data_IF_159153865606
#
_entry.id   IF_159153865606
#
_cell.length_a   1.000
_cell.length_b   1.000
_cell.length_c   1.000
_cell.angle_alpha   90.00
_cell.angle_beta   90.00
_cell.angle_gamma   90.00
#
_symmetry.space_group_name_H-M   'P 1'
#
loop_
_entity.id
_entity.type
_entity.pdbx_description
1 polymer ?
#
# COMPACT_ATOMS: atom_id res chain seq x y z
N UNK A 1 8.65 27.42 12.49
CA UNK A 1 9.73 26.34 12.44
C UNK A 1 9.03 25.10 12.39
N UNK A 2 8.28 24.91 10.92
CA UNK A 2 7.35 23.31 10.63
C UNK A 2 8.24 22.43 10.58
N UNK A 3 7.68 21.76 11.50
CA UNK A 3 8.57 20.16 11.81
C UNK A 3 7.52 19.40 11.18
N UNK A 4 8.08 18.79 10.00
CA UNK A 4 7.49 17.72 9.29
C UNK A 4 7.79 16.40 9.28
N UNK A 5 7.38 15.87 10.59
CA UNK A 5 7.53 14.67 11.05
C UNK A 5 7.23 13.41 10.10
N UNK A 6 7.92 13.09 9.11
CA UNK A 6 7.07 11.66 8.29
C UNK A 6 6.88 10.81 9.01
N UNK A 7 5.63 10.36 9.26
CA UNK A 7 5.07 9.31 9.78
C UNK A 7 5.22 7.64 9.27
N UNK A 8 6.88 7.09 9.52
CA UNK A 8 7.18 5.98 8.80
C UNK A 8 5.53 4.79 8.89
N UNK A 9 5.09 4.27 7.82
CA UNK A 9 4.40 3.16 7.72
C UNK A 9 5.57 1.78 8.15
N UNK A 10 5.53 1.67 9.45
CA UNK A 10 6.30 0.47 9.94
C UNK A 10 5.37 -1.02 9.09
N UNK A 11 6.03 -1.18 8.53
CA UNK A 11 5.51 -2.83 7.66
C UNK A 11 5.98 -3.92 8.73
N UNK A 12 4.45 -3.95 9.00
CA UNK A 12 4.72 -4.77 10.03
C UNK A 12 5.38 -6.64 9.70
N UNK A 13 6.29 -6.70 10.36
CA UNK A 13 6.88 -8.35 10.46
C UNK A 13 5.45 -9.15 11.46
N UNK A 14 5.07 -10.28 10.30
CA UNK A 14 4.31 -10.99 11.82
C UNK A 14 4.92 -11.36 12.89
N UNK A 15 4.28 -11.05 14.00
CA UNK A 15 4.93 -12.06 14.94
C UNK A 15 4.13 -13.44 15.11
N UNK A 16 4.45 -14.38 14.97
CA UNK A 16 4.15 -15.81 14.94
C UNK A 16 2.66 -16.28 15.79
N UNK A 17 2.81 -15.50 16.23
CA UNK A 17 2.28 -15.68 17.61
C UNK A 17 0.81 -15.15 17.57
N UNK A 18 0.72 -14.19 16.59
CA UNK A 18 -0.26 -13.34 16.61
C UNK A 18 -1.41 -13.82 15.67
N UNK A 19 -2.87 -13.67 15.96
CA UNK A 19 -3.78 -13.86 15.47
C UNK A 19 -4.01 -12.75 14.51
N UNK A 20 -3.58 -12.81 13.59
CA UNK A 20 -3.63 -11.88 12.20
C UNK A 20 -4.22 -10.50 12.33
N UNK A 21 -3.38 -9.89 13.55
CA UNK A 21 -3.69 -8.61 13.80
C UNK A 21 -2.77 -7.61 14.40
N UNK A 22 -2.54 -6.55 13.51
CA UNK A 22 -1.52 -5.80 14.34
C UNK A 22 -1.66 -5.12 15.53
N UNK A 23 -0.63 -5.54 16.49
CA UNK A 23 -1.39 -4.84 17.83
C UNK A 23 -1.17 -3.07 17.87
N UNK A 24 -2.16 -2.85 18.92
CA UNK A 24 -2.72 -1.42 18.83
C UNK A 24 -1.39 -0.26 18.75
N UNK A 25 -0.01 -0.60 19.30
CA UNK A 25 1.31 0.30 19.53
C UNK A 25 1.45 0.43 17.80
N UNK A 26 1.04 -0.92 16.48
CA UNK A 26 1.54 -0.67 15.31
C UNK A 26 0.52 -0.20 14.48
N UNK A 27 -0.68 0.59 15.26
CA UNK A 27 -1.85 1.29 14.19
C UNK A 27 -1.35 2.39 13.03
N UNK A 28 -1.70 2.53 12.57
CA UNK A 28 -1.68 3.69 11.72
C UNK A 28 -1.97 4.57 12.14
N UNK A 29 -1.62 6.25 12.21
CA UNK A 29 -2.55 7.63 12.83
C UNK A 29 -2.75 7.80 11.61
N UNK A 30 -3.97 8.56 11.02
CA UNK A 30 -4.92 9.28 10.20
C UNK A 30 -4.91 10.49 11.07
N UNK A 31 -4.20 11.31 10.25
CA UNK A 31 -4.13 13.27 10.30
C UNK A 31 -5.11 13.59 9.22
N UNK A 32 -5.84 14.09 9.92
CA UNK A 32 -7.36 15.61 9.13
C UNK A 32 -6.95 17.19 9.75
N UNK A 33 -5.66 17.87 9.66
CA UNK A 33 -5.67 19.13 10.12
C UNK A 33 -5.17 18.54 11.71
N UNK A 34 -5.76 19.18 12.23
CA UNK A 34 -5.48 18.75 13.84
C UNK A 34 -5.42 17.44 14.21
N UNK A 35 -6.80 17.04 13.98
CA UNK A 35 -7.11 15.57 14.47
C UNK A 35 -6.53 14.57 13.63
N UNK A 36 -6.28 13.95 14.96
CA UNK A 36 -5.59 12.31 15.06
C UNK A 36 -6.23 11.58 15.40
N UNK A 37 -6.53 10.04 14.75
CA UNK A 37 -7.34 9.07 15.03
C UNK A 37 -6.18 8.08 14.72
N UNK A 38 -5.92 6.80 15.59
CA UNK A 38 -5.27 5.66 15.72
C UNK A 38 -6.50 4.91 15.05
N UNK A 39 -6.06 4.23 13.44
CA UNK A 39 -6.65 3.59 13.13
C UNK A 39 -6.19 1.69 12.80
N UNK A 40 -7.46 0.84 13.40
CA UNK A 40 -7.07 -0.32 13.15
C UNK A 40 -6.51 -0.79 11.61
N UNK A 41 -5.12 -1.43 11.77
CA UNK A 41 -4.26 -1.59 10.78
C UNK A 41 -4.65 -3.33 9.98
N UNK A 42 -5.50 -3.59 9.15
CA UNK A 42 -5.58 -4.48 7.93
C UNK A 42 -3.94 -5.30 8.15
N UNK A 43 -4.07 -7.02 8.28
CA UNK A 43 -3.23 -7.47 8.03
C UNK A 43 -2.79 -7.44 6.12
N UNK A 44 -1.49 -7.27 5.52
CA UNK A 44 -1.20 -7.08 4.90
C UNK A 44 -1.90 -8.55 3.47
N UNK A 45 -2.32 -8.16 2.42
CA UNK A 45 -2.70 -9.22 1.49
C UNK A 45 -2.28 -9.62 0.55
N UNK A 46 -0.55 -9.80 1.19
CA UNK A 46 0.07 -9.94 0.09
C UNK A 46 0.49 -11.58 -0.56
N UNK A 47 -0.15 -12.32 -0.18
CA UNK A 47 -0.58 -13.89 -0.13
C UNK A 47 -1.68 -14.12 -1.19
N UNK A 48 -2.05 -13.28 -1.57
CA UNK A 48 -3.59 -13.04 -2.68
C UNK A 48 -2.99 -13.00 -4.23
N UNK A 49 -1.84 -12.04 -4.45
CA UNK A 49 -1.38 -12.16 -5.52
C UNK A 49 -1.28 -12.91 -6.41
N UNK A 50 -0.13 -13.89 -6.06
CA UNK A 50 0.40 -15.30 -6.64
C UNK A 50 -1.02 -15.80 -6.76
N UNK A 51 -1.93 -16.38 -5.63
CA UNK A 51 -3.12 -17.86 -6.32
C UNK A 51 -3.47 -16.79 -7.01
N UNK A 52 -3.98 -15.31 -7.44
CA UNK A 52 -4.75 -14.81 -8.41
C UNK A 52 -4.42 -14.64 -9.70
N UNK A 53 -3.02 -15.08 -10.31
CA UNK A 53 -1.68 -14.90 -11.05
C UNK A 53 -2.36 -16.79 -11.59
N UNK A 54 -1.95 -17.48 -10.69
CA UNK A 54 -2.46 -18.73 -11.12
C UNK A 54 -3.65 -19.31 -11.60
N UNK A 55 -4.26 -18.27 -11.16
CA UNK A 55 -6.06 -18.78 -11.96
C UNK A 55 -5.92 -17.81 -13.01
N UNK A 56 -5.37 -16.59 -13.21
CA UNK A 56 -5.85 -16.09 -14.56
C UNK A 56 -5.06 -16.86 -15.35
N UNK A 57 -4.12 -17.28 -15.04
CA UNK A 57 -3.02 -18.29 -16.28
C UNK A 57 -3.59 -19.78 -16.62
N UNK A 58 -4.52 -20.32 -15.05
CA UNK A 58 -4.75 -21.48 -15.44
C UNK A 58 -6.33 -21.57 -15.80
N UNK A 59 -7.82 -20.59 -15.67
CA UNK A 59 -8.51 -20.69 -15.46
C UNK A 59 -8.83 -19.45 -16.54
N UNK A 60 -8.36 -18.81 -16.87
CA UNK A 60 -8.60 -17.42 -18.00
C UNK A 60 -9.26 -16.66 -17.13
N UNK A 61 -9.06 -16.68 -15.44
CA UNK A 61 -9.83 -15.68 -15.11
C UNK A 61 -9.13 -13.79 -15.24
N UNK A 62 -9.68 -13.16 -14.85
CA UNK A 62 -9.16 -11.79 -14.46
C UNK A 62 -7.79 -11.62 -13.75
N UNK A 63 -6.69 -10.74 -14.55
CA UNK A 63 -6.01 -10.76 -13.74
C UNK A 63 -5.96 -10.47 -12.34
N UNK A 64 -5.25 -10.26 -11.31
CA UNK A 64 -5.29 -9.71 -10.04
C UNK A 64 -5.12 -8.03 -10.44
N UNK A 65 -4.40 -7.81 -11.40
CA UNK A 65 -4.41 -5.85 -11.87
C UNK A 65 -4.57 -6.36 -13.54
N UNK A 66 -5.10 -5.23 -13.66
CA UNK A 66 -5.38 -4.93 -15.25
C UNK A 66 -4.03 -4.53 -15.22
N UNK A 67 -3.88 -5.04 -17.27
CA UNK A 67 -2.95 -4.02 -17.55
C UNK A 67 -3.06 -2.70 -17.88
N UNK A 68 -4.41 -2.13 -17.83
CA UNK A 68 -4.17 -0.62 -18.27
C UNK A 68 -3.97 -0.07 -16.61
N UNK A 69 -4.12 -0.16 -16.07
CA UNK A 69 -3.77 -0.09 -14.09
C UNK A 69 -2.88 0.15 -14.29
N UNK A 70 -2.50 -0.88 -14.70
CA UNK A 70 -0.38 -1.06 -14.72
C UNK A 70 -0.18 0.83 -15.73
N UNK A 71 -0.52 0.47 -16.96
CA UNK A 71 0.34 1.84 -17.91
C UNK A 71 -0.26 3.10 -16.88
N UNK A 72 -1.84 2.87 -16.59
CA UNK A 72 -1.73 4.44 -16.13
C UNK A 72 -1.04 4.54 -14.74
N UNK A 73 -0.52 3.82 -14.02
CA UNK A 73 0.71 4.11 -12.98
C UNK A 73 1.71 4.81 -13.32
N UNK A 74 2.61 4.41 -14.53
CA UNK A 74 3.39 4.50 -15.33
C UNK A 74 3.27 6.09 -16.12
N UNK A 75 1.75 6.52 -16.66
CA UNK A 75 1.45 7.91 -17.03
C UNK A 75 1.72 8.95 -15.91
N UNK A 76 1.48 8.17 -14.75
CA UNK A 76 1.74 8.94 -13.57
C UNK A 76 3.49 9.76 -13.47
N UNK A 77 3.79 8.34 -13.44
CA UNK A 77 5.70 8.31 -13.74
C UNK A 77 6.65 9.44 -14.36
N UNK A 78 5.83 9.12 -15.96
CA UNK A 78 6.35 9.42 -16.55
C UNK A 78 5.82 11.11 -16.53
N UNK A 79 4.85 11.77 -16.07
CA UNK A 79 4.90 13.00 -16.43
C UNK A 79 5.76 13.74 -14.99
N UNK A 80 5.66 12.85 -13.67
CA UNK A 80 6.53 13.10 -12.69
C UNK A 80 8.08 13.55 -12.94
N UNK A 81 8.35 12.53 -14.07
CA UNK A 81 9.99 12.68 -15.01
C UNK A 81 9.99 13.86 -15.64
N UNK A 82 8.72 14.19 -16.28
CA UNK A 82 9.05 15.25 -17.17
C UNK A 82 8.59 16.38 -16.55
N UNK A 83 8.12 16.84 -15.64
CA UNK A 83 8.34 17.36 -14.92
C UNK A 83 9.21 18.10 -13.94
N UNK A 84 10.10 16.91 -13.36
CA UNK A 84 11.19 17.61 -12.81
C UNK A 84 12.24 17.92 -13.40
N UNK A 85 12.60 17.97 -15.06
CA UNK A 85 13.71 19.09 -15.75
C UNK A 85 13.13 20.39 -15.60
N UNK A 86 12.27 20.81 -15.31
CA UNK A 86 11.76 21.95 -15.46
C UNK A 86 11.66 22.72 -13.63
N UNK A 87 12.32 21.75 -12.84
CA UNK A 87 12.98 22.77 -11.60
C UNK A 87 14.09 22.91 -11.29
#
# INVERSE_FOLDING_TARGET
MASLRLALIGYGLRDARSTGGCSRARWGRLMRGDDVESVPSEPGRWNHFYPAVERALRLGEPPPVGGGDAVAALEVLDALRSSKSAI
#
